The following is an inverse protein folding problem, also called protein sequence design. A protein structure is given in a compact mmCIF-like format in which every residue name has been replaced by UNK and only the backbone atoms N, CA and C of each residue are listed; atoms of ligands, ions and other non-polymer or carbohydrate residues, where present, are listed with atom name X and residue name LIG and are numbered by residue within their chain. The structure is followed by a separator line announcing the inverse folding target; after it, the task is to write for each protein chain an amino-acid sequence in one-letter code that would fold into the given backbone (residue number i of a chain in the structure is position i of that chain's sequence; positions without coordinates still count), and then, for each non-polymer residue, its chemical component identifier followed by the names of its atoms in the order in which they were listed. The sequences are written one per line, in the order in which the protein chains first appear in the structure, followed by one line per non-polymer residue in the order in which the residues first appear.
data_IF_929941920626
#
_entry.id   IF_929941920626
#
_cell.length_a   1.000
_cell.length_b   1.000
_cell.length_c   1.000
_cell.angle_alpha   90.00
_cell.angle_beta   90.00
_cell.angle_gamma   90.00
#
_symmetry.space_group_name_H-M   'P 1'
#
loop_
_entity.id
_entity.type
_entity.pdbx_description
1 polymer ?
#
# COMPACT_ATOMS: atom_id res chain seq x y z
N UNK A 1 -25.86 -16.16 -44.11
CA UNK A 1 -25.59 -16.17 -45.36
C UNK A 1 -25.13 -17.80 -45.47
N UNK A 2 -23.85 -18.34 -44.76
CA UNK A 2 -24.03 -19.68 -45.33
C UNK A 2 -24.45 -20.86 -45.07
N UNK A 3 -25.78 -20.89 -44.11
CA UNK A 3 -26.72 -21.59 -43.82
C UNK A 3 -27.62 -21.51 -44.81
N UNK A 4 -27.89 -20.50 -45.38
CA UNK A 4 -28.79 -19.97 -46.88
C UNK A 4 -28.32 -20.41 -47.93
N UNK A 5 -27.67 -19.99 -48.42
CA UNK A 5 -26.27 -20.26 -49.84
C UNK A 5 -25.41 -21.06 -49.36
N UNK A 6 -25.64 -22.30 -49.47
CA UNK A 6 -24.36 -23.05 -49.31
C UNK A 6 -23.67 -23.22 -50.74
N UNK A 7 -22.19 -22.64 -51.03
CA UNK A 7 -21.18 -22.83 -52.20
C UNK A 7 -19.97 -23.58 -51.95
N UNK A 8 -19.44 -24.10 -53.09
CA UNK A 8 -18.27 -25.06 -52.64
C UNK A 8 -17.18 -24.04 -52.64
N UNK A 9 -16.64 -23.06 -52.74
CA UNK A 9 -16.14 -22.29 -51.93
C UNK A 9 -16.85 -20.78 -51.63
N UNK A 10 -16.45 -19.80 -50.85
CA UNK A 10 -16.73 -19.06 -50.08
C UNK A 10 -17.03 -17.46 -51.29
N UNK A 11 -16.13 -17.48 -51.94
CA UNK A 11 -15.98 -16.71 -53.24
C UNK A 11 -16.94 -16.91 -54.22
N UNK A 12 -17.34 -18.39 -54.25
CA UNK A 12 -18.85 -18.45 -55.24
C UNK A 12 -19.68 -18.39 -54.46
N UNK A 13 -19.91 -18.24 -53.40
CA UNK A 13 -21.38 -18.17 -52.13
C UNK A 13 -21.66 -16.85 -52.56
N UNK A 14 -20.49 -16.17 -52.76
CA UNK A 14 -20.59 -14.28 -52.79
C UNK A 14 -20.96 -13.89 -54.30
N UNK A 15 -21.03 -15.10 -55.10
CA UNK A 15 -20.95 -14.41 -56.67
C UNK A 15 -22.30 -14.66 -56.82
N UNK A 16 -23.20 -15.64 -56.42
CA UNK A 16 -24.50 -16.32 -56.73
C UNK A 16 -25.50 -15.03 -56.48
N UNK A 17 -26.25 -15.03 -57.89
CA UNK A 17 -27.41 -14.13 -57.44
C UNK A 17 -28.57 -14.25 -56.09
N UNK A 18 -29.01 -13.09 -55.41
CA UNK A 18 -29.98 -13.32 -54.47
C UNK A 18 -31.23 -13.86 -55.14
N UNK A 19 -31.59 -14.72 -54.50
CA UNK A 19 -33.68 -15.22 -54.55
C UNK A 19 -34.01 -14.69 -54.05
N UNK A 20 -35.81 -14.43 -53.97
CA UNK A 20 -36.73 -14.21 -53.52
C UNK A 20 -37.13 -15.49 -52.46
N UNK A 21 -36.33 -16.48 -52.62
CA UNK A 21 -36.36 -17.79 -51.58
C UNK A 21 -35.86 -18.09 -50.54
N UNK A 22 -34.46 -16.94 -50.82
CA UNK A 22 -33.29 -17.52 -50.25
C UNK A 22 -33.70 -16.24 -48.66
N UNK A 23 -34.33 -14.92 -49.19
CA UNK A 23 -35.16 -14.01 -48.27
C UNK A 23 -35.86 -14.68 -47.53
N UNK A 24 -36.80 -15.44 -47.65
CA UNK A 24 -37.95 -16.33 -47.13
C UNK A 24 -37.15 -17.72 -46.05
N UNK A 25 -36.59 -17.81 -46.65
CA UNK A 25 -35.05 -18.61 -45.49
C UNK A 25 -34.53 -17.87 -44.50
N UNK A 26 -33.96 -16.89 -45.30
CA UNK A 26 -33.29 -15.91 -43.80
C UNK A 26 -34.26 -15.39 -43.07
N UNK A 27 -35.75 -14.89 -43.57
CA UNK A 27 -36.60 -14.42 -42.01
C UNK A 27 -37.06 -15.63 -41.53
N UNK A 28 -37.45 -16.85 -42.01
CA UNK A 28 -37.51 -18.41 -41.14
C UNK A 28 -36.46 -18.64 -39.68
N UNK A 29 -34.83 -18.23 -40.38
CA UNK A 29 -34.37 -18.50 -39.84
C UNK A 29 -33.82 -17.56 -38.49
N UNK A 30 -33.93 -16.54 -38.84
CA UNK A 30 -33.73 -15.38 -38.17
C UNK A 30 -35.23 -15.47 -36.54
N UNK A 31 -36.34 -16.08 -36.95
CA UNK A 31 -37.37 -15.56 -36.26
C UNK A 31 -37.27 -16.93 -35.45
N UNK A 32 -36.80 -18.40 -35.70
CA UNK A 32 -36.91 -19.32 -35.11
C UNK A 32 -35.33 -19.62 -33.92
N UNK A 33 -34.28 -18.23 -34.41
CA UNK A 33 -33.03 -17.93 -33.33
C UNK A 33 -33.58 -16.93 -32.47
N UNK A 34 -34.33 -15.68 -32.74
CA UNK A 34 -34.88 -15.03 -31.92
C UNK A 34 -36.17 -15.41 -30.73
N UNK A 35 -36.76 -16.59 -31.03
CA UNK A 35 -37.15 -17.27 -30.34
C UNK A 35 -36.27 -18.29 -29.24
N UNK A 36 -35.53 -18.97 -30.19
CA UNK A 36 -34.76 -19.75 -29.22
C UNK A 36 -33.59 -18.63 -28.59
N UNK A 37 -33.43 -17.32 -28.48
CA UNK A 37 -32.92 -16.82 -27.44
C UNK A 37 -33.96 -16.39 -27.02
N UNK A 38 -34.77 -15.62 -26.71
CA UNK A 38 -35.82 -15.58 -25.84
C UNK A 38 -36.02 -16.41 -24.79
N UNK A 39 -35.82 -17.74 -25.40
CA UNK A 39 -36.38 -19.10 -23.93
C UNK A 39 -35.84 -19.56 -23.75
N UNK A 40 -34.08 -19.33 -23.96
CA UNK A 40 -32.55 -19.26 -22.97
C UNK A 40 -32.62 -17.79 -22.00
N UNK A 41 -33.20 -17.33 -22.57
CA UNK A 41 -33.26 -15.89 -21.51
C UNK A 41 -33.67 -15.67 -20.35
N UNK A 42 -34.99 -16.56 -20.53
CA UNK A 42 -36.20 -17.72 -18.83
C UNK A 42 -34.86 -18.00 -18.67
N UNK A 43 -34.49 -18.71 -18.99
CA UNK A 43 -34.39 -20.13 -17.96
C UNK A 43 -32.79 -19.66 -17.14
N UNK A 44 -32.30 -18.57 -17.52
CA UNK A 44 -31.00 -17.96 -16.92
C UNK A 44 -30.72 -16.77 -16.51
N UNK A 45 -30.76 -16.12 -15.48
CA UNK A 45 -30.69 -14.96 -15.05
C UNK A 45 -29.27 -14.51 -15.25
N UNK A 46 -28.91 -14.04 -16.74
CA UNK A 46 -27.47 -13.58 -17.24
C UNK A 46 -27.24 -12.55 -16.56
N UNK A 47 -25.55 -12.87 -15.78
CA UNK A 47 -24.96 -11.95 -15.30
C UNK A 47 -24.52 -11.08 -15.89
N UNK A 48 -24.85 -9.92 -16.70
CA UNK A 48 -24.40 -9.17 -17.58
C UNK A 48 -23.23 -8.23 -17.32
N UNK A 49 -21.90 -8.34 -18.30
CA UNK A 49 -20.62 -7.77 -18.44
C UNK A 49 -20.96 -6.87 -19.59
N UNK A 50 -20.35 -5.66 -19.36
CA UNK A 50 -20.34 -4.71 -20.42
C UNK A 50 -20.23 -4.95 -21.25
N UNK A 51 -18.82 -6.04 -21.87
CA UNK A 51 -18.57 -5.94 -23.19
C UNK A 51 -19.67 -6.97 -23.91
N UNK A 52 -20.40 -8.16 -23.10
CA UNK A 52 -21.53 -8.62 -23.76
C UNK A 52 -22.66 -7.83 -24.38
N UNK A 53 -22.98 -6.50 -23.94
CA UNK A 53 -23.66 -5.72 -24.47
C UNK A 53 -23.08 -5.37 -25.74
N UNK A 54 -22.15 -4.73 -26.03
CA UNK A 54 -21.70 -4.38 -27.55
C UNK A 54 -21.85 -6.10 -28.61
N UNK A 55 -21.76 -7.25 -28.20
CA UNK A 55 -21.70 -8.38 -29.14
C UNK A 55 -23.46 -8.72 -29.22
N UNK A 56 -24.30 -8.15 -28.26
CA UNK A 56 -25.68 -8.44 -28.26
C UNK A 56 -26.38 -7.57 -29.07
N UNK A 57 -25.60 -6.05 -28.97
CA UNK A 57 -26.61 -5.15 -30.17
C UNK A 57 -25.74 -5.18 -31.68
N UNK A 58 -24.69 -5.87 -31.98
CA UNK A 58 -24.11 -6.34 -33.11
C UNK A 58 -24.84 -7.38 -33.22
N UNK A 59 -25.39 -8.51 -32.56
CA UNK A 59 -26.22 -9.78 -32.94
C UNK A 59 -27.84 -9.15 -33.15
N UNK A 60 -28.29 -8.34 -32.41
CA UNK A 60 -29.47 -7.39 -32.86
C UNK A 60 -29.42 -6.73 -34.08
N UNK A 61 -28.81 -5.95 -34.34
CA UNK A 61 -28.58 -5.13 -35.82
C UNK A 61 -28.20 -6.34 -36.95
N UNK A 62 -27.62 -7.06 -36.39
CA UNK A 62 -27.52 -8.59 -37.67
C UNK A 62 -29.25 -9.27 -38.04
N UNK A 63 -29.68 -9.52 -37.20
CA UNK A 63 -31.47 -9.84 -37.25
C UNK A 63 -32.17 -8.55 -38.07
N UNK A 64 -32.27 -7.33 -37.91
CA UNK A 64 -33.29 -6.68 -38.57
C UNK A 64 -32.53 -6.48 -39.62
N UNK A 65 -31.83 -6.56 -40.33
CA UNK A 65 -31.20 -6.42 -41.89
C UNK A 65 -31.97 -8.05 -42.64
N UNK A 66 -32.31 -7.54 -44.00
CA UNK A 66 -32.51 -7.94 -45.51
C UNK A 66 -30.96 -9.17 -45.89
N UNK A 67 -31.81 -10.20 -46.15
CA UNK A 67 -30.54 -10.65 -46.65
C UNK A 67 -29.66 -10.27 -47.73
N UNK A 68 -30.53 -9.66 -48.66
CA UNK A 68 -29.67 -8.45 -49.78
C UNK A 68 -28.70 -7.59 -49.01
N UNK A 69 -29.05 -7.09 -47.59
CA UNK A 69 -28.07 -6.54 -46.76
C UNK A 69 -26.87 -6.43 -46.15
N UNK A 70 -27.49 -7.62 -45.71
CA UNK A 70 -26.61 -8.89 -45.14
C UNK A 70 -25.42 -9.11 -45.59
N UNK A 71 -25.76 -9.23 -46.89
CA UNK A 71 -25.06 -9.64 -48.18
C UNK A 71 -23.95 -8.55 -48.39
N UNK A 72 -24.47 -7.95 -48.78
CA UNK A 72 -23.40 -6.53 -49.29
C UNK A 72 -22.68 -6.06 -48.10
N UNK A 73 -23.08 -5.88 -46.50
CA UNK A 73 -22.55 -5.40 -45.90
C UNK A 73 -21.63 -6.57 -45.11
N UNK A 74 -21.65 -8.18 -45.55
CA UNK A 74 -20.43 -9.18 -45.55
C UNK A 74 -19.33 -8.90 -46.18
N UNK A 75 -19.73 -8.16 -47.55
CA UNK A 75 -18.97 -8.56 -48.66
C UNK A 75 -17.80 -7.29 -48.29
N UNK A 76 -18.71 -6.07 -48.25
CA UNK A 76 -17.60 -4.84 -47.42
C UNK A 76 -16.93 -5.18 -46.84
N UNK A 77 -17.08 -5.55 -45.41
CA UNK A 77 -16.14 -5.73 -44.17
C UNK A 77 -15.07 -7.13 -45.17
N UNK A 78 -15.78 -8.07 -45.60
CA UNK A 78 -14.38 -9.43 -46.77
C UNK A 78 -13.43 -8.15 -47.29
N UNK A 79 -14.20 -7.33 -48.34
CA UNK A 79 -13.32 -6.17 -48.72
C UNK A 79 -12.33 -5.57 -48.48
N UNK A 80 -12.73 -4.55 -47.17
CA UNK A 80 -11.74 -4.19 -46.17
C UNK A 80 -11.10 -5.07 -45.60
N UNK A 81 -10.98 -6.54 -44.86
CA UNK A 81 -9.82 -7.09 -44.74
C UNK A 81 -8.89 -7.49 -46.00
N UNK A 82 -9.54 -7.41 -46.93
CA UNK A 82 -8.55 -7.59 -48.20
C UNK A 82 -7.44 -6.72 -48.59
N UNK A 83 -8.34 -5.47 -48.52
CA UNK A 83 -7.50 -4.57 -48.73
C UNK A 83 -6.39 -3.96 -47.29
N UNK A 84 -6.53 -4.75 -46.17
CA UNK A 84 -5.88 -4.59 -45.15
C UNK A 84 -4.75 -5.56 -45.30
N UNK A 85 -4.60 -6.59 -45.91
CA UNK A 85 -4.15 -7.57 -46.20
C UNK A 85 -3.93 -9.01 -45.61
N UNK A 86 -5.24 -8.76 -44.87
CA UNK A 86 -5.45 -9.77 -43.91
C UNK A 86 -6.19 -11.30 -44.17
N UNK A 87 -6.75 -10.95 -45.79
CA UNK A 87 -7.33 -12.16 -46.30
C UNK A 87 -6.38 -11.98 -48.16
N UNK A 88 -6.60 -13.29 -48.61
CA UNK A 88 -5.83 -13.30 -50.06
C UNK A 88 -6.94 -14.02 -50.81
N UNK A 89 -7.25 -13.27 -52.16
CA UNK A 89 -8.40 -13.45 -52.83
C UNK A 89 -7.91 -14.54 -53.16
N UNK A 90 -6.81 -15.10 -53.61
CA UNK A 90 -6.33 -16.40 -54.55
C UNK A 90 -6.57 -17.85 -53.53
N UNK A 91 -6.85 -17.35 -52.22
CA UNK A 91 -7.47 -18.54 -51.47
C UNK A 91 -8.95 -18.91 -50.89
N UNK A 92 -9.29 -18.28 -52.19
CA UNK A 92 -10.95 -18.27 -52.33
C UNK A 92 -11.24 -17.71 -50.47
N UNK A 93 -10.90 -17.47 -50.13
CA UNK A 93 -11.67 -16.53 -48.62
C UNK A 93 -11.29 -17.89 -47.61
N UNK A 94 -10.62 -19.06 -47.73
CA UNK A 94 -10.37 -19.98 -46.62
C UNK A 94 -9.97 -19.67 -45.53
N UNK A 95 -9.14 -18.36 -45.56
CA UNK A 95 -8.29 -18.14 -44.01
C UNK A 95 -9.56 -17.78 -43.23
N UNK A 96 -10.88 -16.75 -43.40
CA UNK A 96 -11.79 -16.52 -42.77
C UNK A 96 -12.37 -17.98 -42.20
N UNK A 97 -13.00 -18.90 -42.71
CA UNK A 97 -13.20 -20.39 -42.47
C UNK A 97 -12.34 -21.01 -41.50
N UNK A 98 -11.12 -20.83 -41.83
CA UNK A 98 -10.38 -21.62 -40.66
C UNK A 98 -10.20 -20.50 -39.03
N UNK A 99 -10.16 -19.66 -39.26
CA UNK A 99 -10.14 -18.90 -38.13
C UNK A 99 -11.90 -18.82 -37.97
N UNK A 100 -12.45 -18.98 -38.41
CA UNK A 100 -14.18 -19.05 -37.85
C UNK A 100 -14.08 -20.43 -37.00
N UNK A 101 -13.82 -21.33 -38.12
CA UNK A 101 -13.76 -22.71 -37.03
C UNK A 101 -13.17 -22.55 -35.99
N UNK A 102 -11.76 -22.50 -36.55
CA UNK A 102 -11.13 -22.11 -34.71
C UNK A 102 -11.72 -21.56 -33.60
N UNK A 103 -12.48 -20.23 -34.21
CA UNK A 103 -13.10 -19.67 -32.77
C UNK A 103 -14.05 -21.00 -32.27
N UNK A 104 -14.96 -21.73 -32.97
CA UNK A 104 -16.29 -22.23 -33.02
C UNK A 104 -15.43 -23.43 -32.33
N UNK A 105 -14.49 -23.84 -32.41
CA UNK A 105 -13.52 -25.28 -31.51
C UNK A 105 -13.45 -24.51 -30.02
N UNK A 106 -12.48 -23.28 -29.93
CA UNK A 106 -12.27 -22.89 -29.25
C UNK A 106 -12.82 -22.03 -27.83
N UNK A 107 -14.40 -21.95 -28.64
CA UNK A 107 -15.28 -21.03 -27.55
C UNK A 107 -15.41 -22.15 -26.68
N UNK A 108 -15.36 -22.99 -26.20
CA UNK A 108 -15.83 -23.83 -24.47
C UNK A 108 -14.69 -23.55 -24.26
N UNK A 109 -13.25 -23.70 -24.24
CA UNK A 109 -12.30 -23.75 -23.88
C UNK A 109 -12.09 -22.12 -23.31
N UNK A 110 -12.57 -20.89 -24.35
CA UNK A 110 -12.65 -19.76 -23.14
C UNK A 110 -14.05 -19.64 -22.67
N UNK A 111 -14.90 -20.21 -22.78
CA UNK A 111 -15.52 -19.98 -21.65
C UNK A 111 -15.30 -20.54 -20.25
N UNK A 112 -14.79 -22.15 -20.55
CA UNK A 112 -14.00 -22.78 -19.19
C UNK A 112 -12.64 -21.52 -18.69
N UNK A 113 -12.34 -21.05 -19.38
CA UNK A 113 -11.28 -19.87 -19.13
C UNK A 113 -11.98 -18.85 -18.45
N UNK A 114 -13.01 -18.46 -19.05
CA UNK A 114 -13.52 -16.74 -18.55
C UNK A 114 -14.47 -17.53 -17.30
N UNK A 115 -14.79 -18.38 -17.00
CA UNK A 115 -15.42 -19.16 -15.33
C UNK A 115 -13.80 -19.08 -14.49
N UNK A 116 -13.15 -19.65 -14.73
CA UNK A 116 -12.00 -20.01 -13.68
C UNK A 116 -11.20 -18.12 -13.47
N UNK A 117 -11.35 -17.97 -14.06
CA UNK A 117 -10.31 -16.40 -14.13
C UNK A 117 -11.44 -15.54 -13.21
N UNK A 118 -12.92 -15.69 -13.64
CA UNK A 118 -13.80 -14.89 -12.29
C UNK A 118 -14.09 -15.24 -10.95
N UNK A 119 -13.77 -16.68 -11.05
CA UNK A 119 -13.39 -17.11 -9.65
C UNK A 119 -12.35 -16.76 -8.98
N UNK A 120 -11.24 -16.90 -9.70
CA UNK A 120 -10.09 -16.29 -9.35
C UNK A 120 -10.15 -14.84 -8.74
N UNK A 121 -10.86 -13.63 -9.76
CA UNK A 121 -11.45 -12.50 -9.53
C UNK A 121 -11.85 -12.48 -7.97
N UNK A 122 -12.98 -13.15 -8.10
CA UNK A 122 -13.45 -13.36 -6.76
C UNK A 122 -12.71 -13.43 -5.35
N UNK A 123 -11.57 -14.51 -5.84
CA UNK A 123 -11.14 -14.91 -4.81
C UNK A 123 -10.14 -13.72 -4.17
N UNK A 124 -9.32 -13.34 -5.51
CA UNK A 124 -8.85 -12.58 -4.84
C UNK A 124 -8.70 -11.04 -4.39
N UNK A 125 -10.37 -10.88 -4.91
CA UNK A 125 -10.93 -9.42 -4.15
C UNK A 125 -11.44 -9.48 -2.64
N UNK A 126 -11.51 -11.19 -2.27
CA UNK A 126 -11.78 -11.67 -0.60
C UNK A 126 -10.59 -11.31 -0.13
N UNK A 127 -9.25 -11.71 -0.37
CA UNK A 127 -8.10 -11.83 0.00
C UNK A 127 -7.95 -10.60 0.00
N UNK A 128 -8.11 -9.61 -0.71
CA UNK A 128 -7.40 -7.79 -0.70
C UNK A 128 -8.98 -7.60 0.72
N UNK A 129 -9.94 -7.98 0.90
CA UNK A 129 -10.54 -7.36 1.59
C UNK A 129 -10.36 -7.75 3.20
N UNK A 130 -9.98 -9.03 3.50
CA UNK A 130 -9.15 -9.49 4.67
C UNK A 130 -7.96 -8.79 5.14
N UNK A 131 -7.25 -8.48 4.21
CA UNK A 131 -5.98 -8.03 4.34
C UNK A 131 -6.22 -6.70 4.59
N UNK A 132 -6.55 -5.82 3.77
CA UNK A 132 -7.56 -4.50 4.46
C UNK A 132 -7.97 -4.68 5.78
N UNK A 133 -8.98 -4.92 5.75
CA UNK A 133 -9.33 -5.65 7.19
C UNK A 133 -8.39 -5.98 8.23
N UNK A 134 -7.49 -6.87 8.04
CA UNK A 134 -6.08 -7.02 9.14
C UNK A 134 -5.74 -5.31 9.39
N UNK A 135 -5.36 -4.73 8.30
CA UNK A 135 -4.11 -3.91 8.23
C UNK A 135 -4.93 -2.48 9.31
N UNK A 136 -6.22 -2.40 8.96
CA UNK A 136 -7.08 -1.63 9.60
C UNK A 136 -7.40 -2.32 11.48
N UNK A 137 -7.53 -3.19 11.95
CA UNK A 137 -7.36 -4.25 12.63
C UNK A 137 -6.14 -3.98 13.49
N UNK A 138 -4.99 -3.54 12.90
CA UNK A 138 -3.66 -3.74 13.38
C UNK A 138 -3.59 -1.81 13.31
N UNK A 139 -4.26 -1.30 12.84
CA UNK A 139 -4.11 0.30 12.98
C UNK A 139 -4.91 1.02 14.45
N UNK A 140 -6.00 0.09 14.32
CA UNK A 140 -7.30 0.37 15.94
C UNK A 140 -5.98 -0.25 16.96
N UNK A 141 -5.45 -1.63 16.79
CA UNK A 141 -5.01 -1.96 18.17
C UNK A 141 -3.55 -1.20 18.34
N UNK A 142 -3.12 -0.12 17.48
CA UNK A 142 -1.74 0.57 17.79
C UNK A 142 -2.37 1.81 18.26
N UNK A 143 -3.12 1.91 17.40
CA UNK A 143 -3.99 3.28 18.45
C UNK A 143 -4.39 2.92 20.13
N UNK A 144 -5.12 1.69 20.35
CA UNK A 144 -5.59 1.76 21.55
C UNK A 144 -3.87 1.28 22.35
N UNK A 145 -2.77 0.97 21.52
CA UNK A 145 -1.80 0.57 22.74
C UNK A 145 -1.34 1.88 23.15
N UNK A 146 -1.18 2.99 22.42
CA UNK A 146 -0.89 4.39 22.42
C UNK A 146 -1.47 5.07 23.83
N UNK A 147 -3.11 4.93 23.40
CA UNK A 147 -4.07 4.97 24.52
C UNK A 147 -3.45 4.61 25.85
N UNK A 148 -3.82 3.43 25.88
CA UNK A 148 -3.57 2.59 27.47
C UNK A 148 -2.18 3.13 27.86
N UNK A 149 -1.33 3.09 27.32
CA UNK A 149 0.35 3.50 27.52
C UNK A 149 0.23 5.34 27.55
N UNK A 150 -0.03 6.18 27.22
CA UNK A 150 -0.46 7.25 27.81
C UNK A 150 -1.10 7.29 28.97
N UNK A 151 -2.44 6.44 28.97
CA UNK A 151 -3.06 6.19 30.20
C UNK A 151 -2.78 5.99 31.28
N UNK A 152 -1.65 4.84 31.21
CA UNK A 152 -0.71 4.71 32.37
C UNK A 152 0.35 5.29 32.55
N UNK A 153 1.29 6.50 31.86
CA UNK A 153 1.65 7.56 31.87
C UNK A 153 0.74 8.36 33.12
N UNK A 154 -0.46 8.63 32.51
CA UNK A 154 -0.96 10.17 33.34
C UNK A 154 -1.29 9.36 35.05
N UNK A 155 -2.43 7.90 34.83
CA UNK A 155 -2.26 7.87 36.13
C UNK A 155 -1.30 7.81 37.25
N UNK A 156 0.30 7.62 37.14
CA UNK A 156 1.09 7.39 37.76
C UNK A 156 2.18 8.53 38.20
N UNK A 157 1.57 9.44 37.31
CA UNK A 157 2.09 10.40 36.92
C UNK A 157 1.88 11.89 37.81
N UNK A 158 0.71 11.53 38.60
CA UNK A 158 -0.01 12.09 39.87
C UNK A 158 0.45 12.18 40.92
N UNK A 159 1.05 12.63 41.95
CA UNK A 159 1.12 12.79 43.30
C UNK A 159 1.59 11.90 44.27
N UNK A 160 1.99 10.79 43.80
CA UNK A 160 3.14 10.07 44.71
C UNK A 160 4.55 10.58 45.22
N UNK A 161 5.19 11.40 45.73
CA UNK A 161 6.07 11.60 46.66
C UNK A 161 7.35 10.41 46.68
N UNK A 162 7.88 9.74 45.51
CA UNK A 162 8.43 8.82 45.74
C UNK A 162 9.41 9.06 46.64
N UNK A 163 9.62 8.23 47.69
CA UNK A 163 10.87 8.37 49.19
C UNK A 163 12.06 8.42 47.74
N UNK A 164 12.71 9.07 47.84
CA UNK A 164 14.51 9.22 47.16
C UNK A 164 15.56 8.90 48.35
N UNK A 165 16.23 8.11 48.09
CA UNK A 165 17.19 7.76 49.29
C UNK A 165 17.97 8.88 49.59
N UNK A 166 18.23 9.41 50.87
CA UNK A 166 19.19 9.94 50.64
C UNK A 166 20.92 10.44 50.47
N UNK A 167 21.21 11.47 49.62
CA UNK A 167 22.33 11.24 49.78
C UNK A 167 22.97 10.27 48.32
N UNK A 168 21.77 10.25 47.11
CA UNK A 168 21.94 9.69 46.04
C UNK A 168 22.18 10.51 44.68
N UNK A 169 22.56 10.60 43.94
CA UNK A 169 22.92 11.50 42.62
C UNK A 169 21.01 12.28 42.18
N UNK A 170 20.14 11.32 42.15
CA UNK A 170 18.76 11.62 42.13
C UNK A 170 18.94 12.41 43.16
N UNK A 171 18.73 12.29 44.48
CA UNK A 171 18.64 12.87 45.26
C UNK A 171 18.97 14.38 45.26
N UNK A 172 20.73 14.71 44.67
CA UNK A 172 20.74 15.67 44.82
C UNK A 172 20.27 16.23 43.69
N UNK A 173 19.79 16.12 42.11
CA UNK A 173 19.24 16.34 41.40
C UNK A 173 17.63 17.00 41.66
N UNK A 174 16.79 16.63 42.45
CA UNK A 174 15.78 16.89 42.50
C UNK A 174 15.63 17.95 43.49
N UNK A 175 16.59 17.86 44.60
CA UNK A 175 16.98 18.72 45.55
C UNK A 175 17.36 19.88 44.92
N UNK A 176 17.92 20.48 44.01
CA UNK A 176 18.39 21.22 43.13
C UNK A 176 17.28 21.75 42.01
N UNK A 177 17.17 20.80 41.33
CA UNK A 177 15.59 21.39 40.66
C UNK A 177 14.62 22.24 41.56
N UNK A 178 14.54 21.90 42.84
CA UNK A 178 13.65 22.20 43.94
C UNK A 178 14.01 23.70 43.75
N UNK A 179 15.41 24.33 44.39
CA UNK A 179 15.55 25.47 44.66
C UNK A 179 15.78 26.40 43.35
N UNK A 180 15.43 25.96 41.73
CA UNK A 180 15.36 26.47 40.69
C UNK A 180 14.13 26.97 40.71
N UNK A 181 13.10 25.88 41.28
CA UNK A 181 11.81 26.33 40.84
C UNK A 181 11.30 25.76 39.68
N UNK A 182 12.05 25.05 38.87
CA UNK A 182 11.72 24.14 37.79
C UNK A 182 11.35 22.80 38.08
N UNK A 183 10.08 22.04 39.47
CA UNK A 183 9.89 21.42 39.10
C UNK A 183 8.83 20.51 38.06
N UNK A 184 9.44 19.24 37.35
CA UNK A 184 8.42 18.83 35.93
C UNK A 184 7.05 18.41 36.97
N UNK A 185 6.26 18.40 35.97
CA UNK A 185 4.96 17.81 36.52
C UNK A 185 4.89 16.05 36.60
N UNK A 186 5.66 15.24 35.74
CA UNK A 186 5.87 14.03 35.68
C UNK A 186 7.63 13.63 36.24
N UNK A 187 8.30 14.35 36.83
CA UNK A 187 9.89 14.26 36.95
C UNK A 187 10.48 14.29 36.15
N UNK A 188 11.96 14.13 36.90
CA UNK A 188 13.40 14.40 36.18
C UNK A 188 14.11 13.36 36.44
N UNK A 189 14.21 12.36 36.19
CA UNK A 189 15.51 10.95 36.49
C UNK A 189 17.08 11.27 35.89
N UNK A 190 18.01 11.86 36.36
CA UNK A 190 19.66 11.60 36.20
C UNK A 190 20.18 10.32 36.31
N UNK A 191 20.75 9.78 35.07
CA UNK A 191 21.31 8.53 35.24
C UNK A 191 22.89 8.64 34.74
N UNK A 192 23.68 7.94 35.05
CA UNK A 192 25.17 7.92 35.14
C UNK A 192 25.29 7.02 33.43
N UNK A 193 25.95 7.90 32.40
CA UNK A 193 25.70 7.15 30.99
C UNK A 193 26.54 5.68 31.27
N UNK A 194 27.75 5.56 32.16
CA UNK A 194 28.28 4.00 32.28
C UNK A 194 26.91 2.93 32.87
N UNK A 195 26.07 3.80 33.46
CA UNK A 195 25.02 2.19 33.99
C UNK A 195 24.21 2.23 33.02
N UNK A 196 23.61 3.18 32.07
CA UNK A 196 23.20 3.06 31.11
C UNK A 196 23.97 2.13 29.93
N UNK A 197 24.61 2.13 30.04
CA UNK A 197 25.88 1.59 29.10
C UNK A 197 26.22 0.29 29.18
N UNK A 198 26.29 -0.15 30.87
CA UNK A 198 25.87 -1.34 31.08
C UNK A 198 24.92 -2.16 30.93
N UNK A 199 23.40 -1.63 31.08
CA UNK A 199 22.03 -1.76 30.71
C UNK A 199 21.86 -2.19 29.06
N UNK A 200 22.58 -1.69 28.31
CA UNK A 200 22.70 -1.55 27.06
C UNK A 200 21.26 -0.76 26.45
N UNK A 201 21.25 0.46 27.41
CA UNK A 201 20.07 1.32 26.65
C UNK A 201 20.68 2.21 25.92
N UNK A 202 22.12 2.80 26.57
CA UNK A 202 23.27 3.79 25.85
C UNK A 202 24.18 2.66 25.20
N UNK A 203 24.78 3.03 23.43
CA UNK A 203 24.88 2.35 22.87
C UNK A 203 26.47 2.70 22.36
N UNK A 204 25.95 4.03 22.12
CA UNK A 204 27.20 4.91 21.74
C UNK A 204 27.05 6.52 22.21
N UNK A 205 27.82 7.19 22.57
CA UNK A 205 27.48 8.51 22.72
C UNK A 205 28.78 9.01 21.32
N UNK A 206 28.32 10.69 20.98
CA UNK A 206 29.09 11.48 19.88
C UNK A 206 30.01 12.04 20.55
N UNK A 207 31.55 12.06 20.61
CA UNK A 207 32.63 12.88 21.01
C UNK A 207 32.92 11.94 22.24
N UNK A 208 32.37 11.33 22.69
CA UNK A 208 33.09 10.52 24.28
C UNK A 208 33.28 9.25 24.12
N UNK A 209 34.35 8.85 24.43
CA UNK A 209 35.05 7.84 24.66
C UNK A 209 34.28 6.75 25.69
N UNK A 210 33.64 5.70 25.56
CA UNK A 210 33.43 4.60 27.08
C UNK A 210 34.12 4.89 28.04
N UNK A 211 35.46 5.15 28.35
CA UNK A 211 36.30 5.30 29.51
C UNK A 211 35.94 6.45 29.93
N UNK A 212 35.46 7.56 29.53
CA UNK A 212 34.20 8.96 29.72
C UNK A 212 32.78 8.91 30.48
N UNK A 213 32.43 7.75 30.27
CA UNK A 213 30.92 7.66 30.55
C UNK A 213 30.97 7.95 31.87
N UNK A 214 32.22 7.67 32.87
CA UNK A 214 31.36 7.62 34.44
C UNK A 214 30.93 9.49 34.68
N UNK A 215 31.96 10.14 33.71
CA UNK A 215 31.45 11.66 33.96
C UNK A 215 30.57 11.98 33.11
N UNK A 216 29.59 11.09 32.52
CA UNK A 216 28.95 11.75 31.40
C UNK A 216 27.55 11.45 32.61
N UNK A 217 26.36 12.73 32.36
CA UNK A 217 25.17 12.13 33.10
C UNK A 217 24.12 12.17 31.97
N UNK A 218 22.74 11.52 31.91
CA UNK A 218 22.11 11.28 30.83
C UNK A 218 20.71 12.09 32.04
N UNK A 219 19.99 12.97 31.18
CA UNK A 219 18.57 13.35 32.52
C UNK A 219 17.55 13.44 31.21
N UNK A 220 16.74 12.21 31.92
CA UNK A 220 15.05 12.37 31.14
C UNK A 220 14.20 13.01 32.11
N UNK A 221 13.83 13.80 31.65
CA UNK A 221 12.46 15.32 32.04
C UNK A 221 11.25 15.13 31.53
N UNK A 222 9.84 14.85 32.60
CA UNK A 222 8.70 15.18 31.44
C UNK A 222 7.69 15.81 32.00
N UNK A 223 7.81 16.90 30.88
CA UNK A 223 6.68 17.94 31.36
C UNK A 223 4.95 17.62 30.86
N UNK A 224 4.78 16.66 30.28
CA UNK A 224 3.84 16.73 29.73
C UNK A 224 3.52 14.95 29.40
N UNK A 225 2.52 14.55 29.31
CA UNK A 225 2.10 13.28 29.03
C UNK A 225 2.95 12.96 27.59
N UNK A 226 3.82 12.13 27.96
CA UNK A 226 4.17 11.28 26.12
C UNK A 226 5.19 12.58 25.83
N UNK A 227 6.02 13.27 26.19
CA UNK A 227 6.65 14.09 25.65
C UNK A 227 7.60 14.14 27.08
N UNK A 228 9.11 13.30 26.39
CA UNK A 228 10.40 13.51 27.65
C UNK A 228 11.37 14.48 26.76
N UNK A 229 12.07 15.27 27.36
CA UNK A 229 13.61 16.44 27.23
C UNK A 229 14.58 15.36 27.84
N UNK A 230 15.36 14.81 26.77
CA UNK A 230 17.04 14.67 27.00
C UNK A 230 17.69 15.44 26.83
N UNK A 231 18.17 15.35 28.18
CA UNK A 231 19.62 16.47 28.17
C UNK A 231 20.98 15.75 28.66
N UNK A 232 22.14 15.84 27.95
CA UNK A 232 23.37 15.19 28.22
C UNK A 232 24.25 16.22 28.88
N UNK A 233 24.67 15.64 30.24
CA UNK A 233 25.62 16.20 30.90
C UNK A 233 27.26 16.22 31.34
N UNK A 234 28.47 16.66 31.18
CA UNK A 234 29.27 16.34 30.68
C UNK A 234 29.77 16.61 32.61
N UNK A 235 30.28 16.20 33.53
CA UNK A 235 30.80 17.29 34.34
C UNK A 235 29.88 18.24 35.21
N UNK A 236 28.63 18.15 35.25
CA UNK A 236 27.38 18.57 35.55
C UNK A 236 27.29 20.18 34.09
N UNK A 237 27.92 20.40 33.30
CA UNK A 237 27.73 20.97 32.17
C UNK A 237 27.01 20.53 31.26
N UNK A 238 26.10 21.29 30.47
CA UNK A 238 25.27 20.51 29.48
C UNK A 238 26.01 20.68 28.30
N UNK A 239 25.79 19.55 27.81
CA UNK A 239 26.89 18.99 26.09
C UNK A 239 25.63 19.93 25.44
N UNK A 240 26.13 21.02 24.29
CA UNK A 240 25.69 21.01 23.43
C UNK A 240 26.26 20.41 22.00
N UNK A 241 25.14 20.13 21.35
CA UNK A 241 25.85 19.03 19.67
C UNK A 241 26.39 20.37 18.88
N UNK A 242 27.49 19.90 18.23
CA UNK A 242 27.95 20.88 17.08
C UNK A 242 26.79 20.95 15.63
N UNK A 243 26.26 21.84 16.04
CA UNK A 243 25.44 22.37 14.80
C UNK A 243 26.27 23.18 14.26
N UNK A 244 26.93 22.81 13.15
CA UNK A 244 28.18 23.31 12.53
C UNK A 244 27.31 24.15 10.88
N UNK A 245 27.33 25.40 11.91
CA UNK A 245 26.78 26.29 10.65
C UNK A 245 28.17 26.88 9.78
N UNK A 246 27.52 25.64 8.48
CA UNK A 246 28.49 25.40 7.65
C UNK A 246 28.59 27.36 6.71
N UNK A 247 29.46 28.27 6.71
CA UNK A 247 29.56 29.35 6.05
C UNK A 247 29.90 28.66 4.51
N UNK A 248 29.64 29.59 3.70
CA UNK A 248 29.91 28.81 2.01
C UNK A 248 31.51 28.42 1.85
N UNK A 249 31.12 27.73 1.25
CA UNK A 249 32.09 27.63 -0.76
C UNK A 249 31.32 26.58 -1.49
N UNK A 250 31.31 27.04 -3.03
CA UNK A 250 30.90 26.02 -3.78
C UNK A 250 32.25 25.39 -4.09
N UNK A 251 31.44 24.07 -4.52
CA UNK A 251 32.01 23.28 -5.97
C UNK A 251 30.82 22.00 -5.97
N UNK A 252 30.62 21.65 -7.44
CA UNK A 252 29.50 21.14 -8.12
C UNK A 252 30.66 19.50 -8.15
N UNK A 253 29.72 18.33 -8.49
CA UNK A 253 29.23 17.55 -9.23
C UNK A 253 28.90 15.53 -8.69
N UNK A 254 27.87 15.40 -8.97
CA UNK A 254 27.42 13.57 -9.52
C UNK A 254 27.52 12.59 -8.70
N UNK A 255 26.24 11.92 -8.80
CA UNK A 255 25.66 11.22 -8.71
C UNK A 255 25.63 9.69 -7.59
N UNK A 256 24.84 9.55 -6.58
CA UNK A 256 23.65 8.17 -7.06
C UNK A 256 23.00 8.31 -5.68
N UNK A 257 21.39 7.74 -5.70
CA UNK A 257 20.31 7.04 -5.02
C UNK A 257 20.76 6.45 -4.64
N UNK A 258 20.15 6.16 -2.92
CA UNK A 258 19.62 5.38 -2.55
C UNK A 258 18.92 5.87 -1.35
N UNK A 259 17.87 5.87 -0.57
CA UNK A 259 17.72 5.82 0.75
C UNK A 259 16.82 6.43 1.30
N UNK A 260 16.00 7.37 0.85
CA UNK A 260 15.30 8.05 1.75
C UNK A 260 14.68 7.89 3.31
N UNK A 261 15.14 7.76 4.07
CA UNK A 261 15.56 7.60 5.67
C UNK A 261 14.45 9.14 5.94
N UNK A 262 13.18 8.62 5.94
CA UNK A 262 12.42 9.63 6.63
C UNK A 262 13.15 9.84 8.64
N UNK A 263 14.32 11.04 8.67
CA UNK A 263 14.67 11.03 9.71
C UNK A 263 13.67 12.39 10.34
N UNK A 264 12.72 11.89 11.29
CA UNK A 264 11.88 13.04 11.91
C UNK A 264 12.91 13.20 12.85
N UNK A 265 13.11 14.28 12.78
CA UNK A 265 13.75 15.62 13.77
C UNK A 265 13.48 16.06 14.61
N UNK A 266 13.41 15.30 15.72
CA UNK A 266 12.95 15.87 16.87
C UNK A 266 13.34 17.16 17.65
N UNK A 267 12.25 18.03 17.79
CA UNK A 267 12.86 19.72 17.79
C UNK A 267 13.90 19.92 18.74
N UNK A 268 15.09 20.40 17.93
CA UNK A 268 16.69 20.76 18.96
C UNK A 268 16.25 21.83 18.87
N UNK A 269 16.41 22.18 20.36
CA UNK A 269 16.70 23.36 20.98
C UNK A 269 18.21 23.55 21.83
N UNK A 270 18.72 23.78 21.91
CA UNK A 270 19.99 23.69 22.69
C UNK A 270 20.78 22.80 23.39
N UNK A 271 21.07 21.89 22.44
CA UNK A 271 21.14 20.45 23.32
C UNK A 271 20.49 19.61 23.90
N UNK A 272 18.90 20.50 23.98
CA UNK A 272 17.97 19.26 24.66
C UNK A 272 17.09 18.61 23.71
N UNK A 273 17.07 17.03 23.60
CA UNK A 273 16.03 16.44 22.39
C UNK A 273 15.12 16.58 23.08
N UNK A 274 13.75 16.51 22.45
CA UNK A 274 12.16 16.35 22.75
C UNK A 274 11.73 14.96 22.13
N UNK A 275 11.38 14.24 22.98
CA UNK A 275 11.11 12.59 22.18
C UNK A 275 9.51 12.86 22.56
N UNK A 276 8.51 12.41 21.66
CA UNK A 276 7.69 11.86 22.06
C UNK A 276 7.31 10.47 21.92
N UNK A 277 6.33 10.55 23.02
CA UNK A 277 6.17 8.19 22.57
C UNK A 277 5.46 8.24 21.45
N UNK A 278 4.70 8.77 21.42
CA UNK A 278 3.70 8.00 19.86
C UNK A 278 5.26 8.06 18.79
N UNK A 279 5.95 9.21 18.36
CA UNK A 279 7.42 8.49 17.55
C UNK A 279 7.65 7.56 17.83
N UNK A 280 8.12 7.15 19.14
CA UNK A 280 9.13 6.23 19.93
C UNK A 280 8.78 4.67 19.80
N UNK A 281 6.72 4.76 19.66
CA UNK A 281 6.27 3.51 19.33
C UNK A 281 6.05 3.08 18.21
N UNK A 282 6.00 4.64 17.28
CA UNK A 282 6.06 4.38 15.67
C UNK A 282 7.50 3.49 15.13
N UNK A 283 8.44 4.16 15.51
CA UNK A 283 9.71 3.72 15.21
C UNK A 283 10.02 1.87 16.00
N UNK A 284 9.46 1.46 17.01
CA UNK A 284 8.95 0.43 17.43
C UNK A 284 8.48 -0.55 16.61
N UNK A 285 7.43 -0.02 16.37
CA UNK A 285 6.63 -0.74 15.28
C UNK A 285 7.38 -0.83 13.46
N UNK A 286 7.68 0.32 13.40
CA UNK A 286 8.52 0.07 11.65
C UNK A 286 9.75 -0.96 12.60
N UNK A 287 10.05 -1.33 13.56
CA UNK A 287 11.21 -2.23 13.55
C UNK A 287 12.68 -1.67 14.00
N UNK A 288 12.53 0.08 13.77
CA UNK A 288 13.78 0.72 14.59
C UNK A 288 14.11 0.31 15.90
N UNK A 289 15.56 -0.42 15.70
CA UNK A 289 16.53 -0.87 16.89
C UNK A 289 16.70 0.33 18.18
N UNK A 290 17.25 1.79 17.20
CA UNK A 290 18.36 2.04 17.71
C UNK A 290 17.73 3.93 17.65
N UNK A 291 17.34 4.59 17.99
CA UNK A 291 17.03 5.71 18.71
C UNK A 291 18.66 6.37 18.13
N UNK A 292 18.84 7.60 17.07
CA UNK A 292 20.38 8.04 17.17
C UNK A 292 19.43 9.71 17.35
N UNK A 293 20.45 9.88 19.24
CA UNK A 293 20.15 11.47 19.15
C UNK A 293 21.14 12.49 18.75
N UNK A 294 21.32 13.49 18.82
CA UNK A 294 22.07 14.22 18.86
C UNK A 294 23.67 14.58 19.30
N UNK A 295 23.89 13.97 20.60
CA UNK A 295 25.20 13.41 21.54
C UNK A 295 24.87 11.68 21.23
N UNK A 296 23.63 11.21 21.72
CA UNK A 296 23.75 9.78 21.98
C UNK A 296 22.98 8.82 21.06
N UNK A 297 22.89 8.01 20.68
CA UNK A 297 22.67 6.70 20.28
C UNK A 297 21.99 5.40 21.49
N UNK A 298 20.55 5.55 21.70
CA UNK A 298 19.78 5.17 22.60
C UNK A 298 19.71 3.75 21.85
N UNK A 299 19.37 2.67 23.10
CA UNK A 299 18.51 1.14 22.27
C UNK A 299 16.97 1.51 22.46
N UNK A 300 15.97 1.52 21.37
CA UNK A 300 14.83 2.02 21.62
C UNK A 300 13.86 1.36 22.50
N UNK A 301 13.82 0.04 22.27
CA UNK A 301 12.93 -1.10 22.97
C UNK A 301 13.66 -0.99 24.62
N UNK A 302 14.98 -0.69 25.05
CA UNK A 302 14.86 -0.62 26.49
C UNK A 302 14.87 0.39 26.65
N UNK A 303 14.74 1.82 26.19
CA UNK A 303 14.74 3.13 26.68
C UNK A 303 12.88 3.08 26.47
N UNK A 304 12.29 2.14 26.08
CA UNK A 304 10.87 2.65 26.17
C UNK A 304 10.45 1.52 27.26
N UNK A 305 11.10 0.32 27.36
CA UNK A 305 10.89 -0.08 29.15
C UNK A 305 11.62 0.61 30.29
N UNK A 306 12.99 1.25 29.99
CA UNK A 306 12.68 2.30 31.06
C UNK A 306 12.38 3.77 31.75
N UNK A 307 11.29 3.77 30.85
CA UNK A 307 10.32 4.81 30.56
C UNK A 307 9.16 4.41 31.14
N UNK A 308 8.98 3.25 30.49
CA UNK A 308 7.39 2.60 31.07
C UNK A 308 7.67 2.05 33.01
N UNK A 309 8.84 1.49 32.93
CA UNK A 309 9.34 1.09 34.72
C UNK A 309 9.42 2.47 35.60
N UNK A 310 10.20 2.78 35.21
CA UNK A 310 10.42 4.27 35.85
C UNK A 310 9.43 5.59 35.79
N UNK A 311 8.86 5.45 34.93
CA UNK A 311 7.20 6.39 35.17
C UNK A 311 7.92 7.26 35.37
N UNK A 312 8.37 7.80 34.14
CA UNK A 312 8.59 9.25 33.69
C UNK A 312 7.48 9.64 32.56
#
# INVERSE_FOLDING_TARGET
MLKVQPGVTLLDAFLAPVTEEHELEWARIVSDEIESERNRKRDSPAIFSSDQNHSSHTLEDVHSLSFQELKARTLENVLALEKRGKLDRNDNYQGILDSLANDILQRNRKRIQRRIDSSVLVNTLMNLKDKQKYLEDQEAQYHSYISDSMAAMQKKGGNKKRFIMPFTPQWHHVRTLEKQGRKPKFGSYKYSAQRLYEKGILLAAKEFSPKQFDKLFIIISCDEVGIFKVEVRFMDKLVKGNSSSNTSSHQNSQQQQLGASSSHAGVHKDGIDELRMEDLLEDQFSGKQSLNLEIVKLNLNLLLHLINRKNL
#
